data_IF_210591054185
#
_entry.id   IF_210591054185
#
_cell.length_a   1.000
_cell.length_b   1.000
_cell.length_c   1.000
_cell.angle_alpha   90.00
_cell.angle_beta   90.00
_cell.angle_gamma   90.00
#
_symmetry.space_group_name_H-M   'P 1'
#
loop_
_entity.id
_entity.type
_entity.pdbx_description
1 polymer ?
#
# COMPACT_ATOMS: atom_id res chain seq x y z
N UNK A 1 1.35 -1.15 -28.53
CA UNK A 1 2.40 -0.31 -28.62
C UNK A 1 3.93 -0.71 -28.61
N UNK A 2 4.20 -1.54 -27.43
CA UNK A 2 5.29 -1.81 -26.85
C UNK A 2 5.99 -3.09 -27.86
N UNK A 3 4.69 -4.24 -27.91
CA UNK A 3 5.57 -4.89 -28.71
C UNK A 3 5.20 -5.16 -30.66
N UNK A 4 5.15 -3.77 -30.87
CA UNK A 4 4.80 -3.78 -32.52
C UNK A 4 5.65 -2.68 -32.65
N UNK A 5 6.05 -1.60 -31.96
CA UNK A 5 6.94 -0.76 -32.00
C UNK A 5 7.77 -0.79 -30.79
N UNK A 6 8.64 -1.06 -30.46
CA UNK A 6 10.07 -1.51 -28.70
C UNK A 6 10.01 0.08 -28.42
N UNK A 7 10.22 1.09 -29.85
CA UNK A 7 11.15 2.32 -28.57
C UNK A 7 10.21 3.32 -28.79
N UNK A 8 9.20 3.38 -29.19
CA UNK A 8 7.92 4.05 -28.89
C UNK A 8 7.45 3.90 -27.60
N UNK A 9 7.26 2.15 -27.58
CA UNK A 9 6.86 1.96 -26.21
C UNK A 9 7.48 2.29 -24.99
N UNK A 10 8.88 2.06 -25.15
CA UNK A 10 10.12 2.61 -24.14
C UNK A 10 9.77 4.51 -23.76
N UNK A 11 9.70 4.81 -24.78
CA UNK A 11 9.57 6.13 -24.84
C UNK A 11 7.94 6.99 -24.10
N UNK A 12 7.30 5.99 -23.55
CA UNK A 12 5.86 6.57 -22.91
C UNK A 12 6.09 6.32 -21.51
N UNK A 13 7.22 5.90 -21.12
CA UNK A 13 7.71 5.86 -19.38
C UNK A 13 7.61 7.21 -18.38
N UNK A 14 7.27 8.54 -19.31
CA UNK A 14 6.72 9.81 -19.03
C UNK A 14 5.01 9.43 -18.27
N UNK A 15 4.46 8.91 -19.30
CA UNK A 15 3.39 8.75 -18.79
C UNK A 15 2.77 7.89 -17.18
N UNK A 16 3.46 6.89 -17.22
CA UNK A 16 3.73 5.42 -15.93
C UNK A 16 4.27 6.74 -14.80
N UNK A 17 5.71 7.17 -15.11
CA UNK A 17 6.17 7.93 -13.94
C UNK A 17 5.48 8.95 -13.11
N UNK A 18 4.68 9.91 -14.45
CA UNK A 18 3.90 11.07 -13.78
C UNK A 18 2.63 10.58 -12.87
N UNK A 19 2.06 9.39 -13.47
CA UNK A 19 1.11 8.75 -12.63
C UNK A 19 1.41 8.58 -11.38
N UNK A 20 2.30 7.99 -11.25
CA UNK A 20 2.95 7.31 -9.93
C UNK A 20 3.14 9.00 -9.28
N UNK A 21 3.81 9.79 -9.97
CA UNK A 21 4.13 10.90 -8.92
C UNK A 21 2.55 12.12 -8.69
N UNK A 22 1.80 11.82 -9.34
CA UNK A 22 0.50 12.08 -8.96
C UNK A 22 -0.31 11.40 -7.44
N UNK A 23 -0.05 10.20 -7.82
CA UNK A 23 -0.41 9.52 -7.20
C UNK A 23 0.02 9.95 -5.38
N UNK A 24 1.46 9.65 -5.69
CA UNK A 24 2.96 9.97 -4.41
C UNK A 24 2.35 11.21 -3.88
N UNK A 25 1.73 12.64 -4.82
CA UNK A 25 1.12 13.47 -4.18
C UNK A 25 -0.15 13.88 -3.49
N UNK A 26 -0.97 12.69 -3.62
CA UNK A 26 -2.23 12.72 -3.06
C UNK A 26 -2.33 12.05 -1.69
N UNK A 27 -1.22 10.93 -1.64
CA UNK A 27 -1.51 9.90 -0.36
C UNK A 27 -1.22 10.59 0.92
N UNK A 28 -0.42 11.92 1.15
CA UNK A 28 0.24 12.24 2.66
C UNK A 28 -1.20 13.06 2.93
N UNK A 29 -1.48 13.82 2.26
CA UNK A 29 -2.91 14.97 2.67
C UNK A 29 -3.96 13.72 3.13
N UNK A 30 -4.58 12.68 2.21
CA UNK A 30 -5.36 11.51 2.26
C UNK A 30 -4.81 11.00 3.52
N UNK A 31 -4.01 10.13 3.96
CA UNK A 31 -3.51 9.97 4.97
C UNK A 31 -3.86 10.80 6.48
N UNK A 32 -3.38 12.08 6.38
CA UNK A 32 -3.94 12.91 7.35
C UNK A 32 -5.25 13.09 7.76
N UNK A 33 -5.39 13.09 6.78
CA UNK A 33 -7.20 13.67 7.16
C UNK A 33 -7.95 12.26 7.30
N UNK A 34 -7.35 11.06 6.99
CA UNK A 34 -8.33 9.83 7.45
C UNK A 34 -7.99 9.71 8.96
N UNK A 35 -6.72 9.77 9.06
CA UNK A 35 -5.83 9.61 10.24
C UNK A 35 -6.20 10.29 11.32
N UNK A 36 -6.35 11.72 11.22
CA UNK A 36 -6.21 12.34 12.17
C UNK A 36 -7.67 12.68 12.60
N UNK A 37 -8.95 12.71 11.60
CA UNK A 37 -10.14 12.60 12.07
C UNK A 37 -10.74 11.42 12.47
N UNK A 38 -10.13 10.69 11.80
CA UNK A 38 -10.86 9.03 12.41
C UNK A 38 -10.47 8.63 14.22
N UNK A 39 -9.26 9.36 14.51
CA UNK A 39 -8.81 9.64 15.89
C UNK A 39 -9.94 10.28 16.27
N UNK A 40 -9.75 11.36 16.13
CA UNK A 40 -10.72 12.91 16.82
C UNK A 40 -11.87 12.52 17.31
N UNK A 41 -12.59 11.34 16.11
CA UNK A 41 -13.97 10.99 16.29
C UNK A 41 -14.62 10.13 17.13
N UNK A 42 -13.42 9.69 17.79
CA UNK A 42 -13.74 8.21 19.08
C UNK A 42 -13.72 8.89 20.11
N UNK A 43 -15.00 8.94 21.03
CA UNK A 43 -15.20 9.15 22.22
C UNK A 43 -14.68 8.78 22.98
N UNK A 44 -14.23 7.08 23.12
CA UNK A 44 -13.53 7.03 24.06
C UNK A 44 -12.03 6.19 23.82
N UNK A 45 -11.05 7.30 24.23
CA UNK A 45 -9.49 6.62 24.21
C UNK A 45 -9.12 5.76 24.82
N UNK A 46 -9.21 5.29 25.98
CA UNK A 46 -9.12 4.09 26.58
C UNK A 46 -8.92 2.80 25.56
N UNK A 47 -10.75 2.89 25.15
CA UNK A 47 -11.00 2.05 24.30
C UNK A 47 -9.72 1.81 23.18
N UNK A 48 -9.51 3.36 22.63
CA UNK A 48 -9.33 3.03 21.64
C UNK A 48 -7.72 2.60 21.21
N UNK A 49 -7.17 3.27 22.26
CA UNK A 49 -5.58 2.32 22.87
C UNK A 49 -5.64 1.01 23.23
N UNK A 50 -6.72 0.46 24.00
CA UNK A 50 -7.03 -1.29 23.76
C UNK A 50 -6.77 -1.92 22.75
N UNK A 51 -8.19 -1.31 21.58
CA UNK A 51 -8.32 -1.86 20.50
C UNK A 51 -6.95 -1.63 19.59
N UNK A 52 -6.59 -0.61 19.17
CA UNK A 52 -5.00 0.06 18.80
C UNK A 52 -4.14 -1.41 18.55
N UNK A 53 -4.08 -2.15 19.97
CA UNK A 53 -3.09 -2.38 20.53
C UNK A 53 -3.21 -3.92 20.52
N UNK A 54 -4.41 -4.42 20.57
CA UNK A 54 -4.90 -5.61 19.93
C UNK A 54 -4.88 -5.64 18.47
N UNK A 55 -5.81 -4.99 17.78
CA UNK A 55 -5.39 -4.73 16.34
C UNK A 55 -3.78 -4.41 15.66
N UNK A 56 -2.90 -4.17 16.67
CA UNK A 56 -1.39 -4.17 16.04
C UNK A 56 -1.50 -5.82 16.27
N UNK A 57 -1.28 -6.28 17.54
CA UNK A 57 -0.35 -7.78 18.06
C UNK A 57 -1.56 -8.59 17.06
N UNK A 58 -2.74 -8.46 16.27
CA UNK A 58 -3.34 -9.01 14.99
C UNK A 58 -2.28 -8.84 13.48
N UNK A 59 -2.53 -8.11 13.40
CA UNK A 59 -1.63 -6.97 12.40
C UNK A 59 -0.80 -7.99 12.09
N UNK A 60 0.71 -8.04 13.14
CA UNK A 60 1.32 -8.02 13.12
C UNK A 60 1.57 -9.81 13.08
N UNK A 61 0.89 -10.44 13.42
CA UNK A 61 1.20 -11.98 13.71
C UNK A 61 0.38 -12.28 12.32
N UNK A 62 -0.65 -11.79 11.42
CA UNK A 62 -1.10 -12.37 10.62
C UNK A 62 -0.44 -11.67 9.28
N UNK A 63 0.37 -10.68 9.05
CA UNK A 63 1.18 -10.07 8.53
C UNK A 63 2.62 -10.96 8.11
N UNK A 64 3.32 -11.23 9.58
CA UNK A 64 4.40 -12.19 9.53
C UNK A 64 3.36 -13.52 8.79
N UNK A 65 2.39 -14.21 9.30
CA UNK A 65 1.85 -15.47 8.25
C UNK A 65 1.50 -15.25 6.98
N UNK A 66 1.36 -14.18 6.57
CA UNK A 66 1.40 -13.59 4.71
C UNK A 66 2.47 -13.85 4.58
N UNK A 67 3.56 -13.04 5.33
CA UNK A 67 5.12 -13.05 4.50
C UNK A 67 5.90 -14.90 4.51
N UNK A 68 5.25 -15.38 5.52
CA UNK A 68 5.68 -17.15 5.07
C UNK A 68 4.84 -17.87 4.36
N UNK A 69 3.58 -17.50 3.81
CA UNK A 69 2.69 -18.09 3.22
C UNK A 69 3.36 -17.84 1.70
N UNK A 70 3.38 -16.30 1.55
CA UNK A 70 3.74 -15.69 0.66
C UNK A 70 5.07 -16.63 0.07
N UNK A 71 5.96 -16.52 0.98
CA UNK A 71 7.59 -16.99 0.98
C UNK A 71 7.51 -18.58 0.66
N UNK A 72 6.77 -19.42 1.06
CA UNK A 72 6.38 -20.77 0.72
C UNK A 72 6.14 -20.91 -1.39
N UNK A 73 4.79 -20.14 -1.36
CA UNK A 73 4.43 -20.11 -2.43
C UNK A 73 5.32 -19.20 -3.82
N UNK A 74 6.34 -18.24 -3.52
CA UNK A 74 6.89 -18.23 -4.04
C UNK A 74 7.94 -18.63 -4.56
N UNK A 75 8.67 -19.89 -3.38
CA UNK A 75 9.61 -20.72 -3.54
C UNK A 75 8.91 -21.75 -4.55
N UNK A 76 7.68 -22.32 -4.33
CA UNK A 76 7.65 -23.43 -5.04
C UNK A 76 6.81 -22.90 -6.35
N UNK A 77 6.45 -22.23 -6.64
CA UNK A 77 5.84 -21.43 -7.76
C UNK A 77 6.91 -20.96 -9.00
N UNK A 78 8.40 -20.73 -7.92
CA UNK A 78 9.29 -19.30 -8.84
C UNK A 78 9.21 -18.62 -9.69
N UNK A 79 7.68 -17.85 -9.70
CA UNK A 79 7.42 -16.69 -10.44
C UNK A 79 8.54 -15.77 -10.76
N UNK A 80 9.27 -16.08 -12.52
CA UNK A 80 10.43 -15.45 -12.99
C UNK A 80 11.71 -16.44 -13.44
N UNK A 81 11.27 -18.09 -12.67
CA UNK A 81 12.33 -18.74 -13.30
C UNK A 81 12.05 -18.94 -14.88
N UNK A 82 12.96 -18.66 -15.86
CA UNK A 82 13.33 -18.49 -17.16
C UNK A 82 13.28 -16.73 -17.28
N UNK A 83 13.73 -16.41 -17.04
CA UNK A 83 13.64 -14.73 -17.30
C UNK A 83 15.45 -14.63 -17.07
N UNK A 84 15.91 -15.39 -18.06
CA UNK A 84 17.49 -15.44 -18.35
C UNK A 84 18.17 -13.43 -18.08
N UNK A 85 18.04 -13.66 -16.59
CA UNK A 85 18.95 -11.73 -16.47
C UNK A 85 20.15 -12.50 -15.99
N UNK A 86 20.87 -12.65 -16.49
CA UNK A 86 22.18 -12.54 -16.32
C UNK A 86 22.16 -11.57 -14.97
N UNK A 87 23.11 -12.49 -13.83
CA UNK A 87 22.97 -11.85 -12.49
C UNK A 87 24.67 -10.64 -13.11
N UNK A 88 25.43 -11.09 -14.21
CA UNK A 88 26.80 -10.49 -14.19
C UNK A 88 26.32 -9.36 -15.08
N UNK A 89 24.99 -9.28 -15.75
CA UNK A 89 24.72 -8.41 -16.47
C UNK A 89 24.14 -7.02 -15.96
N UNK A 90 23.67 -7.36 -14.48
CA UNK A 90 23.20 -6.45 -13.52
C UNK A 90 24.46 -5.79 -12.69
N UNK A 91 24.52 -4.40 -12.74
CA UNK A 91 24.69 -3.06 -12.48
C UNK A 91 25.02 -3.15 -11.12
N UNK A 92 25.93 -4.20 -9.88
CA UNK A 92 26.10 -4.63 -8.92
C UNK A 92 26.41 -3.08 -7.73
N UNK A 93 26.72 -2.11 -8.88
CA UNK A 93 26.85 -0.81 -8.21
C UNK A 93 25.19 -0.01 -7.74
N UNK A 94 24.16 -0.69 -8.30
CA UNK A 94 22.71 -0.40 -8.07
C UNK A 94 22.60 -1.14 -7.27
N UNK A 95 22.88 -2.70 -6.48
CA UNK A 95 23.14 -3.60 -5.40
C UNK A 95 23.36 -2.97 -4.35
N UNK A 96 24.66 -2.28 -4.38
CA UNK A 96 25.65 -1.77 -3.39
C UNK A 96 24.70 -0.96 -2.37
N UNK A 97 23.91 0.00 -3.14
CA UNK A 97 23.02 1.09 -2.71
C UNK A 97 21.79 0.88 -1.87
N UNK A 98 21.49 -0.49 -2.07
CA UNK A 98 20.24 -1.21 -1.24
C UNK A 98 21.18 -1.71 -0.56
N UNK A 99 22.17 -2.36 -0.01
CA UNK A 99 23.19 -3.40 0.65
C UNK A 99 23.32 -2.30 2.08
N UNK A 100 23.66 -1.10 1.79
CA UNK A 100 23.97 0.13 2.70
C UNK A 100 22.89 0.21 3.17
N UNK A 101 22.18 0.85 2.46
CA UNK A 101 20.27 1.74 3.09
C UNK A 101 20.42 0.07 3.75
N UNK A 102 20.11 -1.22 4.23
CA UNK A 102 19.83 -1.99 5.03
C UNK A 102 20.78 -2.27 5.82
N UNK A 103 21.63 -1.86 5.88
CA UNK A 103 22.83 -1.71 7.11
C UNK A 103 23.04 -0.86 7.74
N UNK A 104 21.95 0.49 7.31
CA UNK A 104 21.79 1.69 8.30
C UNK A 104 20.42 1.08 9.09
N UNK A 105 19.77 0.45 8.64
CA UNK A 105 18.55 0.43 9.23
C UNK A 105 18.23 -0.77 10.27
N UNK A 106 19.11 -0.06 11.23
CA UNK A 106 19.07 -0.63 12.33
C UNK A 106 17.48 0.02 13.23
N UNK A 107 16.73 -0.99 14.27
CA UNK A 107 15.71 -0.93 14.70
C UNK A 107 15.49 0.11 15.54
N UNK A 108 16.52 1.09 15.89
CA UNK A 108 16.46 2.74 16.69
C UNK A 108 16.84 3.55 15.19
N UNK A 109 17.19 3.55 14.58
CA UNK A 109 17.49 4.44 13.39
C UNK A 109 16.26 4.15 12.65
N UNK A 110 15.18 2.98 12.63
CA UNK A 110 13.93 3.31 11.67
C UNK A 110 13.40 3.82 13.01
N UNK A 111 12.65 3.47 14.07
CA UNK A 111 12.54 4.49 15.11
C UNK A 111 12.52 5.86 15.31
N UNK A 112 13.96 6.45 14.89
CA UNK A 112 13.96 7.43 14.71
C UNK A 112 13.93 8.32 13.80
N UNK A 113 13.58 7.83 12.39
CA UNK A 113 13.19 8.25 10.84
C UNK A 113 11.56 8.19 10.97
N UNK A 114 10.68 7.85 12.08
CA UNK A 114 9.72 7.75 12.14
C UNK A 114 9.57 9.12 12.80
N UNK A 115 9.98 9.75 13.71
CA UNK A 115 9.75 11.35 13.97
C UNK A 115 10.31 12.04 12.84
N UNK A 116 9.26 13.28 12.44
CA UNK A 116 9.91 13.97 11.29
C UNK A 116 10.27 15.19 11.98
N UNK A 117 11.60 15.73 11.25
CA UNK A 117 12.66 16.97 12.06
C UNK A 117 11.20 18.19 11.90
N UNK A 118 10.66 18.27 10.99
CA UNK A 118 9.63 19.48 11.22
C UNK A 118 8.62 18.78 10.37
N UNK A 119 7.04 19.45 10.57
CA UNK A 119 6.14 18.82 10.01
C UNK A 119 5.59 19.00 8.88
N UNK A 120 6.16 19.97 8.12
CA UNK A 120 6.30 20.45 6.95
C UNK A 120 7.00 19.79 6.18
N UNK A 121 7.88 19.14 6.75
CA UNK A 121 9.16 18.36 5.60
C UNK A 121 8.42 16.63 5.36
N UNK A 122 7.65 16.21 6.31
CA UNK A 122 6.90 15.00 5.90
C UNK A 122 5.99 15.36 5.04
N UNK A 123 5.43 16.17 4.87
CA UNK A 123 4.30 16.35 4.18
C UNK A 123 5.46 16.55 2.78
N UNK A 124 6.32 17.29 2.54
CA UNK A 124 7.20 17.76 1.53
C UNK A 124 7.79 16.56 0.80
N UNK A 125 8.73 15.76 1.62
CA UNK A 125 9.02 14.80 1.62
C UNK A 125 8.27 13.76 0.84
N UNK A 126 7.36 13.42 1.58
CA UNK A 126 6.22 12.65 0.93
C UNK A 126 6.70 11.22 1.71
N UNK A 127 7.29 11.12 3.19
CA UNK A 127 7.29 10.11 3.88
C UNK A 127 6.06 9.67 4.66
N UNK A 128 5.57 8.96 4.24
CA UNK A 128 4.07 7.92 4.50
C UNK A 128 4.42 8.26 6.33
N UNK A 129 5.49 7.50 6.85
CA UNK A 129 5.88 7.05 8.32
C UNK A 129 5.80 8.27 8.88
N UNK A 130 6.36 9.46 8.82
CA UNK A 130 6.21 10.28 9.62
C UNK A 130 4.99 11.07 9.04
N UNK A 131 4.15 11.20 8.20
CA UNK A 131 2.60 11.28 8.10
C UNK A 131 1.85 10.93 9.11
N UNK A 132 2.25 10.14 8.54
CA UNK A 132 1.43 9.03 10.47
C UNK A 132 1.36 9.11 11.20
N UNK A 133 2.60 8.91 11.34
CA UNK A 133 3.03 9.17 12.96
C UNK A 133 2.70 10.89 13.44
N UNK A 134 2.34 12.11 12.72
CA UNK A 134 2.02 13.13 13.13
C UNK A 134 0.34 13.17 13.19
N UNK A 135 0.17 12.71 12.16
CA UNK A 135 -1.70 12.40 12.11
C UNK A 135 -2.19 11.82 13.35
N UNK A 136 -1.59 10.60 13.69
CA UNK A 136 -1.86 10.01 14.77
C UNK A 136 -2.02 10.98 16.48
N UNK A 137 -0.39 11.55 16.57
CA UNK A 137 -0.58 12.31 17.44
C UNK A 137 -1.55 13.66 17.54
N UNK A 138 -1.69 14.18 16.14
CA UNK A 138 -2.49 15.29 16.15
C UNK A 138 -3.95 15.14 16.79
N UNK A 139 -3.84 13.87 15.78
CA UNK A 139 -5.56 13.15 15.91
C UNK A 139 -6.22 13.00 17.34
N UNK A 140 -4.82 12.39 18.11
CA UNK A 140 -4.91 11.54 19.76
C UNK A 140 -5.37 13.48 20.42
N UNK A 141 -4.22 14.68 19.77
CA UNK A 141 -4.64 15.66 20.54
C UNK A 141 -5.65 16.64 20.61
N UNK A 142 -6.49 16.18 19.32
CA UNK A 142 -7.57 17.12 19.29
C UNK A 142 -8.89 16.19 20.14
N UNK A 143 -8.69 15.03 20.17
CA UNK A 143 -9.50 14.57 20.91
C UNK A 143 -9.45 14.56 22.11
N UNK A 144 -8.21 14.94 22.95
CA UNK A 144 -7.98 15.29 24.20
C UNK A 144 -8.41 16.71 24.49
N UNK A 145 -8.30 17.76 23.32
CA UNK A 145 -8.87 19.02 23.59
C UNK A 145 -10.53 18.99 23.91
N UNK A 146 -11.29 18.01 23.10
CA UNK A 146 -12.87 17.93 23.34
C UNK A 146 -13.30 18.87 22.48
N UNK A 147 -14.43 20.02 23.49
CA UNK A 147 -15.27 20.72 22.58
C UNK A 147 -14.30 21.84 21.65
N UNK A 148 -13.30 22.61 22.35
CA UNK A 148 -12.55 23.63 21.95
C UNK A 148 -11.86 23.11 20.50
N UNK A 149 -11.57 21.79 20.24
CA UNK A 149 -10.90 20.59 18.84
C UNK A 149 -12.15 21.08 18.01
N UNK A 150 -13.39 20.85 18.20
CA UNK A 150 -13.92 20.09 17.47
C UNK A 150 -14.67 21.25 16.29
N UNK A 151 -14.19 22.53 16.03
CA UNK A 151 -14.53 23.53 15.00
C UNK A 151 -12.90 23.08 13.69
N UNK A 152 -12.12 22.57 14.38
CA UNK A 152 -10.82 21.83 13.67
C UNK A 152 -11.41 20.77 13.02
N UNK A 153 -12.02 19.76 13.57
CA UNK A 153 -12.16 18.61 13.35
C UNK A 153 -13.32 18.27 12.35
N UNK A 154 -14.17 18.92 12.30
CA UNK A 154 -15.14 19.48 11.44
C UNK A 154 -14.95 20.10 9.80
N UNK A 155 -13.62 21.18 10.25
CA UNK A 155 -13.17 21.56 9.18
C UNK A 155 -12.00 20.45 8.43
N UNK A 156 -11.09 19.49 9.25
CA UNK A 156 -10.51 17.93 8.53
C UNK A 156 -11.34 17.56 7.82
N UNK A 157 -12.64 17.20 8.50
CA UNK A 157 -14.13 16.45 7.74
C UNK A 157 -14.25 17.22 6.35
N UNK A 158 -14.59 18.28 6.89
CA UNK A 158 -15.14 18.94 5.55
C UNK A 158 -13.88 18.64 4.09
N UNK A 159 -12.73 19.26 4.59
CA UNK A 159 -11.74 19.04 3.99
C UNK A 159 -11.38 17.09 3.35
N UNK A 160 -11.97 16.64 3.81
CA UNK A 160 -11.72 14.89 3.76
C UNK A 160 -12.42 15.34 2.21
N UNK A 161 -13.98 15.68 1.89
CA UNK A 161 -14.62 15.49 0.64
C UNK A 161 -13.96 16.12 -0.43
N UNK A 162 -13.54 17.20 -0.93
CA UNK A 162 -12.84 18.25 -1.65
C UNK A 162 -11.52 16.89 -2.27
N UNK A 163 -10.58 16.76 -0.94
CA UNK A 163 -9.54 15.82 -1.30
C UNK A 163 -9.93 14.73 -1.99
N UNK A 164 -10.81 13.44 -1.55
CA UNK A 164 -10.94 12.32 -1.99
C UNK A 164 -11.84 12.64 -3.21
N UNK A 165 -12.36 13.74 -4.03
CA UNK A 165 -12.57 14.04 -5.04
C UNK A 165 -11.49 14.78 -6.04
N UNK A 166 -10.28 14.98 -5.82
CA UNK A 166 -9.36 15.25 -6.32
C UNK A 166 -8.85 14.14 -6.39
N UNK A 167 -8.47 12.73 -5.78
CA UNK A 167 -8.37 11.49 -5.97
C UNK A 167 -8.74 10.88 -6.84
N UNK A 168 -10.74 11.07 -6.88
CA UNK A 168 -10.95 10.38 -7.85
C UNK A 168 -10.84 11.00 -9.62
N UNK A 169 -10.45 12.29 -9.27
CA UNK A 169 -10.69 12.90 -10.50
C UNK A 169 -8.75 12.40 -11.13
N UNK A 170 -7.89 11.87 -10.41
CA UNK A 170 -6.69 11.49 -10.81
C UNK A 170 -6.21 10.28 -11.21
N UNK A 171 -7.69 9.58 -10.99
CA UNK A 171 -7.76 8.16 -10.88
C UNK A 171 -8.48 7.94 -12.40
N UNK A 172 -8.78 9.07 -13.08
CA UNK A 172 -9.32 9.39 -14.35
C UNK A 172 -8.06 9.11 -15.23
N UNK A 173 -7.04 9.43 -15.01
CA UNK A 173 -5.71 9.16 -15.32
C UNK A 173 -4.93 7.99 -15.28
N UNK A 174 -5.44 7.14 -14.15
CA UNK A 174 -5.09 5.43 -13.99
C UNK A 174 -4.84 5.00 -15.15
N UNK A 175 -5.79 5.04 -16.35
CA UNK A 175 -5.68 4.47 -17.41
C UNK A 175 -4.40 4.44 -18.35
N UNK A 176 -4.23 5.92 -18.60
CA UNK A 176 -3.06 6.48 -19.33
C UNK A 176 -2.04 5.91 -18.73
N UNK A 177 -1.77 6.48 -17.29
CA UNK A 177 -0.56 5.76 -16.47
C UNK A 177 -0.03 4.25 -16.64
N UNK A 178 -1.37 3.62 -16.43
CA UNK A 178 -0.93 2.11 -16.82
C UNK A 178 -1.02 1.47 -18.14
N UNK A 179 -1.36 2.43 -18.86
CA UNK A 179 -0.77 1.96 -20.53
C UNK A 179 0.62 2.67 -20.78
N UNK A 180 0.92 3.50 -20.40
CA UNK A 180 2.35 3.89 -20.28
C UNK A 180 3.34 3.08 -19.61
N UNK A 181 3.18 3.00 -18.35
CA UNK A 181 4.17 1.44 -17.52
C UNK A 181 3.82 0.19 -18.59
N UNK A 182 2.52 -0.64 -18.73
CA UNK A 182 2.53 -1.33 -19.97
C UNK A 182 3.25 -1.50 -20.76
N UNK A 183 3.03 -0.12 -21.28
CA UNK A 183 4.05 0.14 -22.91
C UNK A 183 5.52 -0.09 -22.61
N UNK A 184 6.11 0.55 -21.58
CA UNK A 184 7.28 0.78 -21.44
C UNK A 184 7.75 -0.75 -21.17
N UNK A 185 7.07 -1.12 -19.88
CA UNK A 185 7.59 -2.38 -19.29
C UNK A 185 7.49 -3.63 -20.86
N UNK A 186 6.40 -3.54 -21.88
CA UNK A 186 6.73 -4.69 -23.14
C UNK A 186 7.65 -4.35 -23.82
N UNK A 187 7.62 -3.00 -24.47
CA UNK A 187 8.91 -2.31 -25.08
C UNK A 187 10.40 -2.58 -24.41
N UNK A 188 10.64 -2.85 -23.25
CA UNK A 188 12.04 -2.54 -22.67
C UNK A 188 12.46 -4.16 -22.46
N UNK A 189 10.94 -4.60 -21.81
CA UNK A 189 11.31 -6.08 -21.61
C UNK A 189 10.90 -7.54 -22.50
N UNK A 190 10.22 -6.96 -23.41
CA UNK A 190 9.62 -7.48 -24.79
C UNK A 190 8.40 -8.44 -23.89
N UNK A 191 7.81 -9.09 -25.01
CA UNK A 191 6.39 -9.49 -24.90
C UNK A 191 6.18 -10.69 -24.15
N UNK A 192 7.66 -11.34 -23.85
CA UNK A 192 7.70 -12.41 -22.41
C UNK A 192 7.55 -12.22 -21.45
N UNK A 193 8.32 -10.54 -21.24
CA UNK A 193 8.07 -10.44 -19.26
C UNK A 193 6.10 -10.42 -18.99
N UNK A 194 5.49 -10.15 -20.27
CA UNK A 194 3.95 -10.65 -19.95
C UNK A 194 3.29 -11.59 -19.64
N UNK A 195 4.43 -12.86 -19.86
CA UNK A 195 4.43 -14.37 -19.16
C UNK A 195 4.44 -14.28 -18.00
N UNK A 196 5.60 -13.80 -17.78
CA UNK A 196 6.16 -13.55 -16.36
C UNK A 196 4.95 -12.59 -15.04
N UNK A 197 5.10 -11.26 -16.14
CA UNK A 197 4.05 -10.65 -14.80
C UNK A 197 2.55 -10.94 -14.75
N UNK A 198 2.33 -12.14 -15.78
CA UNK A 198 1.18 -12.74 -15.66
C UNK A 198 1.25 -13.86 -14.68
N UNK A 199 2.94 -14.17 -14.31
CA UNK A 199 2.48 -15.95 -13.64
C UNK A 199 2.88 -15.28 -12.36
N UNK A 200 3.63 -13.87 -12.05
CA UNK A 200 3.63 -12.89 -11.03
C UNK A 200 2.52 -12.73 -9.78
N UNK A 201 1.46 -12.44 -11.01
CA UNK A 201 0.46 -11.66 -10.56
C UNK A 201 -0.82 -13.38 -10.28
N UNK A 202 -0.39 -14.22 -11.34
CA UNK A 202 -0.91 -15.40 -10.68
C UNK A 202 -0.43 -16.32 -9.76
N UNK A 203 0.72 -15.87 -9.22
CA UNK A 203 1.20 -16.35 -8.35
C UNK A 203 0.96 -15.36 -6.48
N UNK A 204 0.66 -13.99 -7.56
CA UNK A 204 0.10 -13.15 -5.78
C UNK A 204 -1.17 -13.81 -5.50
N UNK A 205 -2.58 -13.78 -6.41
CA UNK A 205 -3.42 -14.71 -6.54
C UNK A 205 -3.95 -15.77 -5.42
N UNK A 206 -2.79 -16.76 -6.41
CA UNK A 206 -2.89 -18.09 -5.11
C UNK A 206 -2.43 -17.64 -3.84
N UNK A 207 -1.44 -17.08 -3.56
CA UNK A 207 -1.06 -16.55 -2.21
C UNK A 207 -1.88 -15.86 -1.48
N UNK A 208 -2.94 -14.90 -2.38
CA UNK A 208 -3.88 -14.27 -1.78
C UNK A 208 -5.05 -15.15 -0.85
N UNK A 209 -5.54 -16.06 -2.66
CA UNK A 209 -6.82 -17.67 -1.91
C UNK A 209 -6.33 -18.21 -0.95
N UNK A 210 -4.84 -18.98 -0.96
CA UNK A 210 -4.40 -19.77 -0.06
C UNK A 210 -4.71 -19.28 1.80
N UNK A 211 -3.85 -17.63 1.44
CA UNK A 211 -3.96 -16.81 2.66
C UNK A 211 -5.35 -17.10 3.73
N UNK A 212 -6.69 -16.72 2.47
CA UNK A 212 -8.18 -15.90 3.00
C UNK A 212 -8.59 -17.76 3.18
N UNK A 213 -8.39 -18.42 2.34
CA UNK A 213 -9.19 -20.03 2.58
C UNK A 213 -8.34 -21.07 3.76
N UNK A 214 -7.11 -20.79 4.08
CA UNK A 214 -5.94 -21.08 5.13
C UNK A 214 -6.19 -20.82 6.32
N UNK A 215 -5.50 -19.43 5.97
CA UNK A 215 -4.92 -19.34 7.51
C UNK A 215 -6.21 -18.44 7.87
N UNK A 216 -7.17 -17.50 7.36
CA UNK A 216 -8.85 -16.74 7.74
C UNK A 216 -9.41 -17.89 8.36
N UNK A 217 -9.38 -18.80 7.49
CA UNK A 217 -10.12 -20.33 6.90
C UNK A 217 -10.31 -20.98 8.44
N UNK A 218 -9.05 -21.17 8.97
CA UNK A 218 -8.97 -21.77 10.27
C UNK A 218 -9.19 -21.05 11.20
N UNK A 219 -8.63 -19.67 11.03
CA UNK A 219 -8.83 -18.61 12.00
C UNK A 219 -10.54 -18.45 12.43
N UNK A 220 -11.27 -18.43 11.21
CA UNK A 220 -13.08 -18.59 11.17
C UNK A 220 -13.71 -19.62 12.17
N UNK A 221 -13.14 -20.88 11.40
CA UNK A 221 -13.87 -22.51 12.14
C UNK A 221 -13.35 -22.32 14.12
N UNK A 222 -11.86 -22.05 14.15
CA UNK A 222 -12.02 -21.62 15.49
C UNK A 222 -12.70 -20.96 16.05
N UNK A 223 -12.72 -19.52 15.78
CA UNK A 223 -14.48 -19.01 15.94
C UNK A 223 -15.65 -19.58 16.14
N UNK A 224 -15.93 -20.69 15.15
CA UNK A 224 -17.56 -21.22 15.26
C UNK A 224 -17.94 -20.39 14.06
N UNK A 225 -17.16 -19.81 13.06
CA UNK A 225 -17.78 -19.87 11.37
C UNK A 225 -17.29 -19.98 10.69
N UNK A 226 -17.67 -20.06 9.25
CA UNK A 226 -17.45 -20.65 8.15
C UNK A 226 -17.14 -19.26 7.17
N UNK A 227 -15.49 -19.40 6.73
CA UNK A 227 -15.30 -17.86 6.04
C UNK A 227 -15.93 -18.11 4.64
N UNK A 228 -16.47 -19.18 4.02
CA UNK A 228 -16.76 -19.09 2.79
C UNK A 228 -18.46 -18.26 3.31
N UNK A 229 -18.85 -18.36 4.38
CA UNK A 229 -20.77 -17.85 4.54
C UNK A 229 -19.85 -16.21 4.74
N UNK A 230 -18.97 -16.03 5.36
CA UNK A 230 -17.82 -14.63 5.25
C UNK A 230 -18.10 -14.08 4.14
N UNK A 231 -17.39 -14.49 3.59
CA UNK A 231 -16.99 -14.17 2.44
C UNK A 231 -18.51 -13.89 1.27
N UNK A 232 -19.34 -14.79 1.22
CA UNK A 232 -20.65 -14.67 0.98
C UNK A 232 -21.69 -13.51 1.66
N UNK A 233 -21.04 -13.02 2.58
CA UNK A 233 -21.98 -11.75 3.30
C UNK A 233 -21.44 -10.53 3.05
N UNK A 234 -19.56 -10.57 3.15
CA UNK A 234 -19.04 -9.33 2.40
C UNK A 234 -18.88 -9.41 0.77
N UNK A 235 -20.01 -10.05 0.22
CA UNK A 235 -19.41 -9.77 -1.23
C UNK A 235 -19.37 -8.48 -1.80
N UNK A 236 -20.37 -8.13 -1.69
CA UNK A 236 -20.47 -6.51 -2.36
C UNK A 236 -19.44 -5.33 -1.79
N UNK A 237 -19.04 -5.77 -0.97
CA UNK A 237 -17.97 -4.70 -0.03
C UNK A 237 -16.41 -4.96 -0.74
N UNK A 238 -16.30 -6.78 -1.02
CA UNK A 238 -15.34 -7.02 -1.76
C UNK A 238 -15.16 -6.94 -2.89
N UNK A 239 -16.40 -6.97 -4.17
CA UNK A 239 -15.82 -6.32 -5.15
C UNK A 239 -16.59 -4.68 -5.23
N UNK A 240 -16.61 -4.31 -4.35
CA UNK A 240 -16.66 -2.95 -4.78
C UNK A 240 -15.42 -2.61 -4.20
N UNK A 241 -14.45 -3.08 -3.53
CA UNK A 241 -12.98 -2.73 -3.21
C UNK A 241 -11.84 -2.71 -4.25
N UNK A 242 -12.84 -4.14 -4.91
CA UNK A 242 -11.88 -4.59 -6.73
C UNK A 242 -12.11 -3.84 -7.25
N UNK A 243 -13.23 -3.35 -7.48
CA UNK A 243 -13.69 -2.54 -8.80
C UNK A 243 -13.12 -0.63 -8.40
N UNK A 244 -13.25 -0.46 -7.46
CA UNK A 244 -12.36 0.69 -6.90
C UNK A 244 -11.06 1.06 -6.58
N UNK A 245 -10.04 -0.18 -6.95
CA UNK A 245 -8.47 -0.38 -6.33
C UNK A 245 -8.24 0.14 -4.66
N UNK A 246 -9.99 1.00 -4.30
CA UNK A 246 -9.25 1.46 -3.31
C UNK A 246 -9.09 1.15 -1.62
N UNK A 247 -8.18 0.45 -1.32
CA UNK A 247 -8.31 0.11 -0.13
C UNK A 247 -8.26 1.42 1.48
#
# INVERSE_FOLDING_TARGET
LGHFYPETGEAMKPFGDAFIKLVKMVIAPVIFLTVATGIAGVSDLQKVGRVAGKAMIYFLVFSTLALVVGLVVSNVVQPGAGMHINPATLDATKVATYAEKAHDTNIVGFLMNIIPDTITGAFAKGDILQVLFFSVLFGLALALVGDRGRPVVDFLQALTTPIFRLVAILMKAAPIGAFGAMAFTIGKYGIGSIANLAMLIGTFYLTALLFVLVVLGAVARYNGFSILALIRYIKEELLLVLGTSSS
#
